data_IF_470238760633
#
_entry.id   IF_470238760633
#
_cell.length_a   1.000
_cell.length_b   1.000
_cell.length_c   1.000
_cell.angle_alpha   90.00
_cell.angle_beta   90.00
_cell.angle_gamma   90.00
#
_symmetry.space_group_name_H-M   'P 1'
#
loop_
_entity.id
_entity.type
_entity.pdbx_description
1 polymer ?
#
# COMPACT_ATOMS: atom_id res chain seq x y z
N UNK A 1 21.45 -22.08 10.73
CA UNK A 1 20.67 -20.48 10.11
C UNK A 1 19.95 -20.99 9.44
N UNK A 2 18.95 -20.14 9.57
CA UNK A 2 17.25 -20.42 8.71
C UNK A 2 17.42 -18.60 8.30
N UNK A 3 17.89 -18.88 6.67
CA UNK A 3 17.81 -17.67 5.57
C UNK A 3 16.21 -17.60 5.89
N UNK A 4 15.40 -16.58 6.30
CA UNK A 4 14.49 -15.81 6.55
C UNK A 4 14.54 -15.77 4.68
N UNK A 5 13.85 -16.36 4.41
CA UNK A 5 13.51 -15.83 3.09
C UNK A 5 12.63 -14.59 3.19
N UNK A 6 13.05 -13.50 2.68
CA UNK A 6 12.90 -12.21 2.39
C UNK A 6 11.20 -12.28 1.66
N UNK A 7 9.87 -11.94 1.91
CA UNK A 7 8.75 -12.29 1.27
C UNK A 7 8.44 -11.35 0.87
N UNK A 8 9.00 -11.33 -0.42
CA UNK A 8 8.93 -9.93 -1.53
C UNK A 8 6.93 -10.27 -1.74
N UNK A 9 6.83 -8.76 -1.61
CA UNK A 9 4.90 -8.40 -2.06
C UNK A 9 5.31 -8.77 -3.51
N UNK A 10 4.42 -9.47 -4.28
CA UNK A 10 4.33 -9.27 -6.04
C UNK A 10 2.95 -7.86 -6.62
N UNK A 11 4.26 -7.07 -6.77
CA UNK A 11 3.21 -5.72 -7.38
C UNK A 11 2.92 -6.39 -9.02
N UNK A 12 2.07 -6.17 -9.27
CA UNK A 12 1.36 -5.99 -10.87
C UNK A 12 0.58 -4.87 -10.89
N UNK A 13 0.97 -4.02 -12.04
CA UNK A 13 0.41 -2.69 -12.66
C UNK A 13 1.94 -1.96 -12.85
N UNK A 14 1.20 -0.76 -13.54
CA UNK A 14 2.01 0.21 -14.07
C UNK A 14 1.62 2.18 -13.58
N UNK A 15 1.95 2.66 -12.94
CA UNK A 15 2.24 3.91 -12.45
C UNK A 15 1.23 3.96 -10.86
N UNK A 16 2.01 3.63 -9.57
CA UNK A 16 1.28 3.96 -8.76
C UNK A 16 0.79 5.52 -8.51
N UNK A 17 1.73 6.28 -9.15
CA UNK A 17 2.12 7.67 -9.28
C UNK A 17 0.61 8.30 -9.43
N UNK A 18 0.15 7.90 -10.56
CA UNK A 18 -1.42 8.60 -11.33
C UNK A 18 -2.61 7.78 -10.39
N UNK A 19 -2.70 7.29 -9.44
CA UNK A 19 -3.83 6.54 -8.83
C UNK A 19 -4.11 7.61 -7.83
N UNK A 20 -5.37 7.85 -8.45
CA UNK A 20 -6.09 8.98 -7.40
C UNK A 20 -7.61 8.70 -6.92
N UNK A 21 -8.61 9.26 -6.44
CA UNK A 21 -9.47 8.89 -5.13
C UNK A 21 -10.47 8.54 -6.43
N UNK A 22 -11.35 7.26 -5.59
CA UNK A 22 -12.22 6.33 -6.58
C UNK A 22 -11.29 5.51 -7.94
N UNK A 23 -10.41 5.17 -7.87
CA UNK A 23 -9.41 4.16 -8.80
C UNK A 23 -9.94 2.98 -7.41
N UNK A 24 -9.73 1.89 -8.17
CA UNK A 24 -9.34 0.40 -7.88
C UNK A 24 -7.98 -0.18 -7.94
N UNK A 25 -7.88 -0.79 -6.33
CA UNK A 25 -6.52 -1.66 -5.91
C UNK A 25 -6.80 -3.05 -6.13
N UNK A 26 -6.46 -3.78 -6.03
CA UNK A 26 -6.29 -5.47 -5.26
C UNK A 26 -5.23 -6.13 -4.21
N UNK A 27 -5.79 -6.10 -3.04
CA UNK A 27 -5.06 -6.88 -2.09
C UNK A 27 -5.38 -8.12 -1.63
N UNK A 28 -4.39 -9.16 -2.19
CA UNK A 28 -4.41 -10.77 -2.09
C UNK A 28 -6.09 -11.03 -2.56
N UNK A 29 -5.92 -10.06 -3.90
CA UNK A 29 -7.72 -10.46 -4.56
C UNK A 29 -9.00 -9.81 -3.98
N UNK A 30 -8.35 -9.03 -3.21
CA UNK A 30 -9.70 -8.30 -2.56
C UNK A 30 -9.59 -7.10 -2.95
N UNK A 31 -10.64 -6.31 -3.96
CA UNK A 31 -10.79 -5.25 -4.29
C UNK A 31 -11.31 -3.95 -3.24
N UNK A 32 -10.19 -2.99 -2.91
CA UNK A 32 -10.31 -2.20 -2.57
C UNK A 32 -10.69 -0.27 -3.23
N UNK A 33 -11.19 0.60 -2.65
CA UNK A 33 -10.81 1.46 -3.32
C UNK A 33 -10.45 2.65 -3.00
N UNK A 34 -9.73 3.28 -3.48
CA UNK A 34 -8.45 4.87 -2.96
C UNK A 34 -9.57 6.07 -2.59
N UNK A 35 -9.00 5.80 -1.74
CA UNK A 35 -9.77 7.78 -1.01
C UNK A 35 -8.81 8.59 -1.06
N UNK A 36 -7.62 8.62 -0.84
CA UNK A 36 -6.59 9.50 -0.85
C UNK A 36 -5.30 8.84 -1.22
N UNK A 37 -4.31 10.02 -2.59
CA UNK A 37 -3.18 9.20 -2.86
C UNK A 37 -1.85 10.59 -2.36
N UNK A 38 -0.76 10.58 -1.86
CA UNK A 38 -0.43 12.01 -1.02
C UNK A 38 1.25 11.33 -0.26
N UNK A 39 2.09 12.32 -0.52
CA UNK A 39 3.55 12.73 0.13
C UNK A 39 2.84 12.48 1.48
N UNK A 40 3.31 11.77 2.58
CA UNK A 40 3.81 11.79 3.66
C UNK A 40 5.04 12.66 4.73
N UNK A 41 5.78 12.01 3.61
CA UNK A 41 7.54 13.04 4.15
C UNK A 41 8.13 12.79 3.07
N UNK A 42 8.31 14.21 2.71
CA UNK A 42 9.76 14.89 1.89
C UNK A 42 10.80 14.91 2.34
N UNK A 43 11.90 13.99 1.99
CA UNK A 43 13.28 13.80 2.16
C UNK A 43 14.35 14.66 0.70
N UNK A 44 13.45 15.58 -0.18
CA UNK A 44 13.90 15.90 -1.11
C UNK A 44 14.04 14.79 -2.38
N UNK A 45 15.20 14.24 -2.92
CA UNK A 45 14.85 12.90 -3.72
C UNK A 45 13.91 11.73 -3.42
N UNK A 46 13.67 11.60 -2.51
CA UNK A 46 12.83 10.25 -1.81
C UNK A 46 12.21 10.91 -1.00
N UNK A 47 10.78 10.19 -1.40
CA UNK A 47 9.58 10.57 -0.68
C UNK A 47 8.54 9.53 0.03
N UNK A 48 8.06 9.33 1.11
CA UNK A 48 7.54 8.34 2.39
C UNK A 48 6.20 9.05 1.60
N UNK A 49 5.66 8.04 0.67
CA UNK A 49 4.59 7.91 -0.39
C UNK A 49 2.64 7.04 1.07
N UNK A 50 1.60 7.41 0.77
CA UNK A 50 0.41 6.94 1.72
C UNK A 50 -0.57 6.76 0.29
N UNK A 51 -1.33 5.65 0.41
CA UNK A 51 -2.64 5.43 -0.24
C UNK A 51 -3.61 5.38 0.60
N UNK A 52 -4.37 5.99 0.97
CA UNK A 52 -5.21 5.49 2.01
C UNK A 52 -6.68 4.89 0.91
N UNK A 53 -6.96 3.38 1.16
CA UNK A 53 -7.76 2.56 0.80
C UNK A 53 -8.71 2.21 1.61
N UNK A 54 -10.00 1.47 1.49
CA UNK A 54 -10.93 0.75 1.78
C UNK A 54 -11.69 -0.39 1.17
N UNK A 55 -12.08 -1.13 1.75
CA UNK A 55 -13.14 -2.31 1.42
C UNK A 55 -14.12 -1.59 1.74
N UNK A 56 -15.00 -1.45 0.62
CA UNK A 56 -16.48 -1.04 0.31
C UNK A 56 -17.40 -2.13 0.93
N UNK A 57 -16.83 -3.65 1.23
CA UNK A 57 -18.00 -4.41 1.87
C UNK A 57 -17.51 -4.54 3.13
N UNK A 58 -16.45 -4.21 3.81
CA UNK A 58 -16.44 -4.61 4.94
C UNK A 58 -16.80 -3.03 5.95
N UNK A 59 -16.40 -1.77 5.36
CA UNK A 59 -15.92 -0.63 6.30
C UNK A 59 -14.84 -0.50 7.10
N UNK A 60 -13.58 -0.94 6.16
CA UNK A 60 -12.33 -1.07 6.91
C UNK A 60 -11.27 -0.45 6.05
N UNK A 61 -10.53 0.40 6.75
CA UNK A 61 -9.56 1.19 6.23
C UNK A 61 -8.33 0.44 6.18
N UNK A 62 -7.73 1.03 4.89
CA UNK A 62 -6.03 0.40 5.53
C UNK A 62 -5.48 1.50 4.67
N UNK A 63 -3.93 1.45 4.63
CA UNK A 63 -3.11 2.33 4.01
C UNK A 63 -1.82 1.51 3.70
N UNK A 64 -1.40 1.53 2.17
CA UNK A 64 -0.23 1.15 1.60
C UNK A 64 0.79 2.70 1.85
N UNK A 65 1.57 2.00 1.99
CA UNK A 65 2.87 2.98 2.31
C UNK A 65 3.70 2.74 1.47
N UNK A 66 4.56 3.28 0.91
CA UNK A 66 6.23 3.29 -0.28
C UNK A 66 7.47 4.22 -0.11
N UNK A 67 8.01 4.10 -0.74
CA UNK A 67 9.04 4.84 -0.71
C UNK A 67 8.93 5.68 -2.05
N UNK A 68 8.91 6.68 -2.91
CA UNK A 68 8.82 6.85 -4.54
C UNK A 68 9.62 6.14 -5.40
N UNK A 69 11.13 6.35 -4.74
CA UNK A 69 12.28 5.59 -5.83
C UNK A 69 12.78 4.25 -5.53
N UNK A 70 11.91 3.85 -4.90
CA UNK A 70 11.78 1.96 -4.78
C UNK A 70 10.47 1.71 -4.08
N UNK A 71 9.49 1.84 -5.23
CA UNK A 71 8.30 1.12 -5.19
C UNK A 71 8.21 -0.12 -4.68
N UNK A 72 8.70 -1.31 -5.33
CA UNK A 72 8.78 -2.84 -5.37
C UNK A 72 9.14 -3.40 -4.56
N UNK A 73 10.45 -2.46 -3.84
CA UNK A 73 10.74 -3.30 -2.55
C UNK A 73 10.57 -2.23 -1.03
N UNK A 74 9.43 -1.59 -1.15
CA UNK A 74 9.24 -0.51 0.25
C UNK A 74 7.99 -0.45 0.70
N UNK A 75 6.98 -1.12 -0.48
CA UNK A 75 5.64 -1.30 -0.24
C UNK A 75 5.00 -2.11 0.88
N UNK A 76 4.83 -1.44 1.68
CA UNK A 76 4.08 -1.99 2.98
C UNK A 76 2.43 -1.65 3.00
N UNK A 77 1.95 -2.75 3.78
CA UNK A 77 0.29 -2.96 3.78
C UNK A 77 -0.07 -2.88 5.32
N UNK A 78 -0.72 -1.97 6.06
CA UNK A 78 -1.41 -1.34 7.35
C UNK A 78 -3.17 -1.73 6.61
N UNK A 79 -3.68 -2.16 8.37
CA UNK A 79 -5.04 -1.68 8.45
C UNK A 79 -5.27 -0.65 9.43
N UNK A 80 -6.19 0.05 9.88
CA UNK A 80 -6.48 0.78 10.64
C UNK A 80 -7.65 0.22 11.73
N UNK A 81 -6.91 -0.06 12.91
CA UNK A 81 -7.44 -0.36 13.83
C UNK A 81 -8.16 0.11 15.19
N UNK A 82 -8.81 0.87 15.62
CA UNK A 82 -9.12 1.72 16.27
C UNK A 82 -8.56 3.27 15.68
N UNK A 83 -7.59 3.72 16.17
CA UNK A 83 -6.26 4.56 15.73
C UNK A 83 -5.27 4.45 15.66
N UNK A 84 -5.07 3.07 15.50
CA UNK A 84 -3.57 2.81 15.24
C UNK A 84 -3.20 1.65 13.73
N UNK A 85 -2.46 2.21 13.23
CA UNK A 85 -2.41 1.53 11.82
C UNK A 85 -1.05 0.29 11.92
N UNK A 86 -1.56 -0.92 12.00
CA UNK A 86 -0.81 -2.43 11.90
C UNK A 86 -0.39 -2.73 10.78
N UNK A 87 0.84 -3.01 10.60
CA UNK A 87 1.37 -3.86 9.62
C UNK A 87 0.39 -5.20 9.26
N UNK A 88 0.53 -5.55 7.81
CA UNK A 88 -0.10 -6.82 7.67
C UNK A 88 0.66 -6.94 6.93
N UNK A 89 0.88 -8.66 6.63
CA UNK A 89 2.16 -9.64 5.67
C UNK A 89 0.48 -9.70 4.29
N UNK A 90 1.16 -9.07 3.42
CA UNK A 90 0.09 -9.74 2.38
C UNK A 90 1.64 -9.98 0.91
N UNK A 91 0.40 -11.07 -0.38
CA UNK A 91 1.21 -11.66 -1.07
C UNK A 91 1.58 -10.80 -2.31
N UNK A 92 0.65 -10.16 -2.71
CA UNK A 92 0.36 -9.22 -3.48
C UNK A 92 -0.78 -7.92 -3.72
N UNK A 93 -0.22 -7.21 -4.13
CA UNK A 93 -0.59 -6.24 -4.72
C UNK A 93 -1.18 -5.43 -5.97
N UNK A 94 -2.25 -5.07 -6.77
CA UNK A 94 -2.64 -5.21 -8.09
C UNK A 94 -3.08 -3.93 -7.87
N UNK A 95 -2.25 -2.66 -8.69
CA UNK A 95 -2.85 -1.77 -9.26
C UNK A 95 -3.05 -0.95 -10.74
#
# INVERSE_FOLDING_TARGET
>A
MVRRKEKMVTVKGKNIEKLKKGDKLKIDGTEMEIDAHYVMIDHGKTKEMAIECFDPKKDEDFQIRYFNDNVELSLEFYKLEEIVYNKIEVKKIEF
#
